data_IF_899389095312
#
_entry.id   IF_899389095312
#
_cell.length_a   1.000
_cell.length_b   1.000
_cell.length_c   1.000
_cell.angle_alpha   90.00
_cell.angle_beta   90.00
_cell.angle_gamma   90.00
#
_symmetry.space_group_name_H-M   'P 1'
#
loop_
_entity.id
_entity.type
_entity.pdbx_description
1 polymer ?
#
# COMPACT_ATOMS: atom_id res chain seq x y z
N UNK A 1 24.41 10.54 13.05
CA UNK A 1 23.59 9.17 12.13
C UNK A 1 22.45 9.78 10.92
N UNK A 2 22.97 8.70 10.06
CA UNK A 2 22.35 9.51 8.77
C UNK A 2 20.70 8.99 8.90
N UNK A 3 20.21 9.28 7.59
CA UNK A 3 18.72 8.86 7.59
C UNK A 3 18.11 7.30 7.92
N UNK A 4 18.83 6.82 7.15
CA UNK A 4 18.74 5.43 7.02
C UNK A 4 19.02 4.33 8.55
N UNK A 5 20.29 4.82 8.89
CA UNK A 5 20.06 4.52 10.33
C UNK A 5 18.99 4.64 11.59
N UNK A 6 18.63 5.72 11.12
CA UNK A 6 17.66 5.94 12.16
C UNK A 6 16.29 5.41 11.75
N UNK A 7 16.08 5.01 10.20
CA UNK A 7 15.10 4.51 9.94
C UNK A 7 15.05 2.54 10.56
N UNK A 8 16.07 2.24 10.41
CA UNK A 8 16.87 1.17 11.08
C UNK A 8 16.07 0.70 12.02
N UNK A 9 16.81 1.99 13.24
CA UNK A 9 16.70 1.67 14.78
C UNK A 9 15.24 1.79 14.88
N UNK A 10 13.69 2.28 14.31
CA UNK A 10 12.39 2.25 14.58
C UNK A 10 11.52 1.24 13.92
N UNK A 11 12.26 0.56 13.01
CA UNK A 11 12.09 -0.50 12.49
C UNK A 11 12.04 -1.66 13.66
N UNK A 12 13.05 -1.77 13.62
CA UNK A 12 13.66 -3.31 14.99
C UNK A 12 12.94 -2.72 16.40
N UNK A 13 12.49 -1.59 16.72
CA UNK A 13 11.31 -0.80 18.23
C UNK A 13 10.27 -1.25 17.59
N UNK A 14 9.40 -1.27 16.09
CA UNK A 14 8.66 -1.37 15.80
C UNK A 14 8.31 -3.06 15.98
N UNK A 15 9.69 -3.93 15.59
CA UNK A 15 9.22 -5.81 15.45
C UNK A 15 8.90 -5.59 16.78
N UNK A 16 9.64 -5.33 17.82
CA UNK A 16 9.94 -5.31 19.53
C UNK A 16 8.74 -4.86 20.03
N UNK A 17 7.79 -4.23 19.58
CA UNK A 17 6.50 -3.77 20.22
C UNK A 17 5.52 -4.52 19.36
N UNK A 18 5.91 -5.17 18.04
CA UNK A 18 4.74 -6.47 17.78
C UNK A 18 4.79 -7.49 18.75
N UNK A 19 5.92 -7.85 18.49
CA UNK A 19 6.22 -8.86 19.25
C UNK A 19 5.99 -8.78 21.06
N UNK A 20 6.14 -8.41 21.64
CA UNK A 20 6.24 -7.85 23.01
C UNK A 20 4.09 -7.93 22.83
N UNK A 21 3.43 -7.90 22.55
CA UNK A 21 2.16 -7.83 22.65
C UNK A 21 1.95 -6.39 23.66
N UNK A 22 2.63 -5.98 24.11
CA UNK A 22 2.12 -4.71 25.37
C UNK A 22 1.23 -3.45 24.26
N UNK A 23 0.63 -3.07 25.08
CA UNK A 23 -0.22 -1.54 24.73
C UNK A 23 1.16 -0.85 24.72
N UNK A 24 0.81 0.44 23.69
CA UNK A 24 1.81 1.37 23.24
C UNK A 24 1.98 2.25 24.76
N UNK A 25 1.52 2.68 25.77
CA UNK A 25 1.76 3.65 26.90
C UNK A 25 2.94 2.26 27.67
N UNK A 26 3.27 0.98 27.75
CA UNK A 26 3.71 0.31 28.31
C UNK A 26 5.35 0.00 28.01
N UNK A 27 4.89 -0.23 26.65
CA UNK A 27 6.33 -0.20 25.93
C UNK A 27 7.09 1.11 25.64
N UNK A 28 6.06 2.11 25.69
CA UNK A 28 7.21 3.38 25.89
C UNK A 28 7.73 3.88 26.84
N UNK A 29 6.95 3.49 28.14
CA UNK A 29 7.38 3.54 29.55
C UNK A 29 9.13 2.64 29.65
N UNK A 30 9.00 0.94 29.32
CA UNK A 30 10.31 0.25 29.33
C UNK A 30 11.04 0.73 28.53
N UNK A 31 10.64 0.98 27.01
CA UNK A 31 11.84 1.46 26.10
C UNK A 31 12.11 2.99 26.08
N UNK A 32 11.55 3.55 27.31
CA UNK A 32 11.69 5.81 27.50
C UNK A 32 11.93 6.20 26.09
N UNK A 33 10.77 5.73 24.96
CA UNK A 33 9.92 6.56 23.77
C UNK A 33 9.19 7.51 24.04
N UNK A 34 9.07 8.79 23.16
CA UNK A 34 7.64 9.12 23.25
C UNK A 34 6.37 8.61 22.63
N UNK A 35 4.99 8.25 23.11
CA UNK A 35 4.08 7.26 22.24
C UNK A 35 3.96 8.90 21.21
N UNK A 36 3.98 9.62 21.08
CA UNK A 36 4.25 10.24 19.80
C UNK A 36 4.79 9.89 18.22
N UNK A 37 6.16 9.49 18.91
CA UNK A 37 7.13 9.03 17.90
C UNK A 37 7.01 7.50 17.59
N UNK A 38 6.23 6.78 18.88
CA UNK A 38 5.83 5.19 18.51
C UNK A 38 4.71 5.34 17.28
N UNK A 39 3.49 6.13 17.68
CA UNK A 39 2.50 6.60 16.88
C UNK A 39 2.58 6.97 15.47
N UNK A 40 3.65 8.18 15.26
CA UNK A 40 4.26 8.63 13.74
C UNK A 40 4.94 7.34 13.12
N UNK A 41 5.84 6.29 13.62
CA UNK A 41 6.19 5.29 12.79
C UNK A 41 5.16 3.95 12.47
N UNK A 42 4.62 3.81 13.29
CA UNK A 42 3.08 2.72 13.02
C UNK A 42 2.54 3.75 12.05
N UNK A 43 2.29 4.75 11.77
CA UNK A 43 1.44 5.44 10.64
C UNK A 43 2.11 5.38 9.96
N UNK A 44 3.79 5.81 9.13
CA UNK A 44 4.35 5.25 8.24
C UNK A 44 4.59 4.14 8.06
N UNK A 45 4.81 2.75 8.53
CA UNK A 45 4.04 1.58 8.31
C UNK A 45 2.90 0.96 7.30
N UNK A 46 2.13 1.88 8.43
CA UNK A 46 0.21 1.42 7.41
C UNK A 46 0.59 2.28 6.18
N UNK A 47 0.68 3.43 6.10
CA UNK A 47 0.71 3.82 4.39
C UNK A 47 1.94 3.25 3.32
N UNK A 48 2.76 2.43 4.03
CA UNK A 48 3.60 1.77 2.88
C UNK A 48 3.27 0.59 2.76
N UNK A 49 2.14 0.05 3.49
CA UNK A 49 1.03 -1.37 3.41
C UNK A 49 0.19 -0.91 2.30
N UNK A 50 -0.45 1.06 2.49
CA UNK A 50 -1.50 1.46 1.56
C UNK A 50 -0.43 1.52 0.38
N UNK A 51 0.19 1.94 -0.12
CA UNK A 51 1.08 1.90 -1.17
C UNK A 51 1.19 0.79 -1.85
N UNK A 52 1.21 -0.16 -1.26
CA UNK A 52 1.77 -1.49 -1.95
C UNK A 52 0.33 -2.17 -2.97
N UNK A 53 -1.16 -1.49 -2.52
CA UNK A 53 -2.50 -1.94 -2.81
C UNK A 53 -2.94 -1.60 -3.84
N UNK A 54 -2.26 0.04 -4.11
CA UNK A 54 -2.64 1.28 -4.97
C UNK A 54 -1.68 0.74 -6.14
N UNK A 55 -0.90 0.11 -6.27
CA UNK A 55 -0.33 -0.26 -7.53
C UNK A 55 -1.29 -0.57 -8.77
N UNK A 56 -1.54 0.23 -9.24
CA UNK A 56 -2.16 0.57 -10.59
C UNK A 56 -1.53 -0.38 -11.26
N UNK A 57 -1.90 -1.54 -11.70
CA UNK A 57 -0.89 -2.48 -12.71
C UNK A 57 -1.73 -2.33 -13.87
N UNK A 58 -0.86 -1.57 -14.78
CA UNK A 58 -1.13 -1.47 -16.15
C UNK A 58 -1.00 -2.92 -16.72
N UNK A 59 -2.25 -3.35 -17.39
CA UNK A 59 -1.48 -4.50 -18.36
C UNK A 59 -1.70 -4.32 -20.01
N UNK A 60 -0.59 -4.13 -21.01
CA UNK A 60 -0.64 -3.38 -22.13
C UNK A 60 -1.54 -4.55 -23.18
N UNK A 61 -2.23 -3.98 -23.69
CA UNK A 61 -3.67 -5.02 -24.33
C UNK A 61 -3.08 -4.81 -25.81
N UNK A 62 -2.59 -5.80 -26.62
CA UNK A 62 -2.39 -5.43 -27.96
C UNK A 62 -3.38 -5.92 -28.77
N UNK A 63 -4.00 -4.94 -29.16
CA UNK A 63 -4.93 -4.95 -30.70
C UNK A 63 -4.29 -5.28 -31.88
N UNK A 64 -4.13 -6.52 -32.11
CA UNK A 64 -3.98 -7.37 -33.04
C UNK A 64 -5.47 -7.23 -34.04
N UNK A 65 -5.41 -6.13 -34.85
CA UNK A 65 -5.71 -6.44 -36.24
C UNK A 65 -7.28 -6.31 -36.29
N UNK A 66 -8.55 -5.33 -36.32
CA UNK A 66 -9.33 -5.96 -37.62
C UNK A 66 -9.78 -4.39 -38.05
N UNK A 67 -9.13 -3.98 -39.24
CA UNK A 67 -9.65 -3.09 -40.58
C UNK A 67 -11.03 -3.99 -40.96
N UNK A 68 -11.74 -3.13 -40.92
CA UNK A 68 -13.20 -3.53 -41.77
C UNK A 68 -14.32 -3.96 -40.21
N UNK A 69 -15.23 -3.33 -40.14
CA UNK A 69 -16.45 -3.77 -40.33
C UNK A 69 -17.46 -2.53 -39.46
N UNK A 70 -18.12 -2.02 -40.33
CA UNK A 70 -18.89 -0.67 -40.08
C UNK A 70 -20.13 -1.48 -39.33
N UNK A 71 -20.11 -0.57 -37.93
CA UNK A 71 -21.21 -0.55 -37.51
C UNK A 71 -20.66 -1.62 -36.20
N UNK A 72 -20.19 -1.32 -35.22
CA UNK A 72 -20.12 -1.58 -34.02
C UNK A 72 -18.89 -1.29 -32.89
N UNK A 73 -18.53 0.04 -32.74
CA UNK A 73 -17.29 -0.10 -31.82
C UNK A 73 -17.48 -0.04 -30.70
N UNK A 74 -18.00 -0.92 -29.62
CA UNK A 74 -18.32 -1.13 -28.59
C UNK A 74 -17.16 -2.02 -27.31
N UNK A 75 -16.25 -1.46 -26.80
CA UNK A 75 -15.42 -2.14 -26.20
C UNK A 75 -15.79 -2.30 -24.61
N UNK A 76 -16.53 -3.83 -24.87
CA UNK A 76 -16.84 -4.63 -23.63
C UNK A 76 -16.09 -4.99 -22.63
N UNK A 77 -16.09 -4.08 -21.43
CA UNK A 77 -14.78 -4.28 -20.23
C UNK A 77 -15.56 -5.25 -19.45
N UNK A 78 -15.25 -6.51 -18.49
CA UNK A 78 -15.71 -7.31 -17.39
C UNK A 78 -15.11 -7.08 -16.43
N UNK A 79 -15.49 -6.44 -15.00
CA UNK A 79 -14.55 -6.50 -14.17
C UNK A 79 -16.04 -6.91 -13.25
N UNK A 80 -15.52 -7.96 -12.77
CA UNK A 80 -16.47 -8.59 -11.73
C UNK A 80 -17.88 -8.70 -12.16
N UNK A 81 -18.85 -8.33 -11.26
CA UNK A 81 -20.15 -8.23 -11.36
C UNK A 81 -20.53 -6.89 -11.85
N UNK A 82 -19.58 -6.22 -12.25
CA UNK A 82 -19.81 -4.95 -13.51
C UNK A 82 -19.30 -4.80 -14.64
N UNK A 83 -20.18 -4.06 -15.86
CA UNK A 83 -20.11 -3.88 -17.29
C UNK A 83 -19.90 -2.79 -17.61
N UNK A 84 -18.98 -2.09 -18.50
CA UNK A 84 -18.41 -1.06 -18.69
C UNK A 84 -18.93 -0.70 -20.40
N UNK A 85 -19.63 0.11 -20.82
CA UNK A 85 -19.87 0.34 -22.16
C UNK A 85 -19.46 1.51 -22.57
N UNK A 86 -18.55 1.73 -23.61
CA UNK A 86 -17.84 2.83 -24.21
C UNK A 86 -18.09 2.92 -25.62
N UNK A 87 -18.95 3.79 -26.13
CA UNK A 87 -19.25 4.36 -28.06
C UNK A 87 -18.57 5.21 -27.92
#
# INVERSE_FOLDING_TARGET
>A
MTHKEREQQWKARIEAYRASGLSKEAFCKQHNISVRQLHYWLRKESIKEEQTYNTVQWLPVNLSGQEDTSGCNVLNVKVGPAVIDVR
#
